data_IF_316062258347
#
_entry.id   IF_316062258347
#
_cell.length_a   1.000
_cell.length_b   1.000
_cell.length_c   1.000
_cell.angle_alpha   90.00
_cell.angle_beta   90.00
_cell.angle_gamma   90.00
#
_symmetry.space_group_name_H-M   'P 1'
#
loop_
_entity.id
_entity.type
_entity.pdbx_description
1 polymer ?
#
# COMPACT_ATOMS: atom_id res chain seq x y z
N UNK A 1 71.71 -22.10 34.88
CA UNK A 1 70.47 -21.47 34.98
C UNK A 1 70.81 -20.58 33.85
N UNK A 2 70.32 -20.50 32.36
CA UNK A 2 70.16 -19.70 31.46
C UNK A 2 69.31 -19.01 31.37
N UNK A 3 69.38 -17.79 31.11
CA UNK A 3 68.25 -17.11 31.56
C UNK A 3 67.97 -16.91 29.80
N UNK A 4 67.03 -17.33 29.57
CA UNK A 4 66.38 -16.92 28.00
C UNK A 4 65.83 -15.47 28.43
N UNK A 5 66.49 -14.56 27.42
CA UNK A 5 66.34 -12.94 27.60
C UNK A 5 65.21 -13.03 26.01
N UNK A 6 63.67 -12.95 26.93
CA UNK A 6 62.65 -12.65 25.66
C UNK A 6 62.77 -11.01 25.12
N UNK A 7 63.41 -11.29 23.44
CA UNK A 7 63.48 -10.14 23.01
C UNK A 7 62.12 -9.83 23.01
N UNK A 8 61.51 -9.05 23.51
CA UNK A 8 60.25 -8.03 23.33
C UNK A 8 60.43 -6.89 21.83
N UNK A 9 59.83 -8.13 21.02
CA UNK A 9 59.76 -7.66 20.03
C UNK A 9 58.51 -6.30 19.61
N UNK A 10 58.85 -5.09 19.58
CA UNK A 10 57.48 -4.27 19.86
C UNK A 10 57.24 -4.31 18.08
N UNK A 11 56.03 -3.72 17.87
CA UNK A 11 55.44 -3.41 16.50
C UNK A 11 56.08 -2.55 15.96
N UNK A 12 56.04 -2.94 14.52
CA UNK A 12 56.72 -1.29 13.78
C UNK A 12 55.01 -0.49 13.62
N UNK A 13 55.81 0.65 13.15
CA UNK A 13 54.61 1.65 13.29
C UNK A 13 54.17 1.39 11.44
N UNK A 14 54.58 0.33 10.72
CA UNK A 14 54.07 0.32 9.59
C UNK A 14 53.07 -0.61 9.81
N UNK A 15 53.38 -2.22 10.58
CA UNK A 15 52.70 -2.81 10.82
C UNK A 15 51.45 -2.59 11.50
N UNK A 16 51.16 -1.51 12.10
CA UNK A 16 50.16 -0.75 13.11
C UNK A 16 49.36 -0.47 11.95
N UNK A 17 49.70 0.14 11.24
CA UNK A 17 49.21 1.48 10.18
C UNK A 17 48.64 0.40 8.81
N UNK A 18 48.97 -0.61 8.45
CA UNK A 18 48.09 -1.51 7.71
C UNK A 18 47.55 -2.58 8.49
N UNK A 19 47.60 -2.76 9.60
CA UNK A 19 46.67 -3.45 10.66
C UNK A 19 45.09 -2.73 10.55
N UNK A 20 45.39 -0.97 11.14
CA UNK A 20 44.36 -0.16 10.84
C UNK A 20 43.41 -0.10 9.55
N UNK A 21 44.13 -0.35 8.30
CA UNK A 21 43.67 -0.04 7.11
C UNK A 21 42.68 -1.33 6.86
N UNK A 22 43.38 -2.51 7.28
CA UNK A 22 42.32 -3.29 6.89
C UNK A 22 41.26 -3.55 8.22
N UNK A 23 41.72 -3.51 9.42
CA UNK A 23 40.31 -3.51 9.98
C UNK A 23 39.11 -2.21 9.81
N UNK A 24 39.55 -0.95 8.79
CA UNK A 24 38.68 0.07 8.96
C UNK A 24 37.79 -0.38 7.25
N UNK A 25 38.58 -1.16 6.14
CA UNK A 25 38.37 -2.31 5.25
C UNK A 25 36.85 -3.03 5.28
N UNK A 26 37.49 -3.91 6.72
CA UNK A 26 36.25 -5.12 7.08
C UNK A 26 34.56 -4.61 7.32
N UNK A 27 35.18 -3.30 8.41
CA UNK A 27 34.41 -2.27 8.95
C UNK A 27 33.31 -2.06 7.64
N UNK A 28 33.96 -1.04 6.77
CA UNK A 28 33.14 -1.10 5.65
C UNK A 28 32.11 -1.36 4.62
N UNK A 29 32.93 -2.70 5.09
CA UNK A 29 32.37 -3.57 4.11
C UNK A 29 31.08 -4.44 5.16
N UNK A 30 31.18 -4.63 6.24
CA UNK A 30 30.08 -4.91 7.21
C UNK A 30 29.11 -3.64 7.15
N UNK A 31 29.39 -2.40 7.32
CA UNK A 31 28.30 -1.80 7.89
C UNK A 31 27.66 -1.77 6.15
N UNK A 32 28.09 -1.64 4.68
CA UNK A 32 27.91 -1.62 3.70
C UNK A 32 26.44 -2.99 3.28
N UNK A 33 27.07 -4.31 3.81
CA UNK A 33 26.20 -5.01 3.97
C UNK A 33 24.88 -5.01 4.78
N UNK A 34 25.02 -4.75 6.01
CA UNK A 34 24.17 -4.55 7.00
C UNK A 34 23.03 -3.45 6.73
N UNK A 35 23.22 -2.37 5.92
CA UNK A 35 22.18 -1.36 5.28
C UNK A 35 21.49 -2.33 3.89
N UNK A 36 21.97 -3.25 3.27
CA UNK A 36 21.30 -4.00 2.55
C UNK A 36 20.60 -4.88 2.83
N UNK A 37 21.12 -5.69 3.95
CA UNK A 37 20.08 -6.32 5.05
C UNK A 37 18.85 -5.92 5.40
N UNK A 38 19.42 -4.48 6.04
CA UNK A 38 17.99 -4.04 6.71
C UNK A 38 17.27 -3.42 5.74
N UNK A 39 17.86 -3.35 4.55
CA UNK A 39 16.62 -2.37 3.22
C UNK A 39 15.83 -3.85 2.97
N UNK A 40 16.34 -4.94 2.83
CA UNK A 40 15.94 -6.15 2.53
C UNK A 40 14.62 -6.64 3.22
N UNK A 41 15.19 -6.61 4.51
CA UNK A 41 14.27 -6.83 5.73
C UNK A 41 12.83 -6.21 5.62
N UNK A 42 12.87 -4.74 5.43
CA UNK A 42 11.70 -3.80 5.79
C UNK A 42 10.90 -4.45 4.37
N UNK A 43 11.68 -4.83 3.26
CA UNK A 43 10.68 -4.93 2.50
C UNK A 43 9.54 -6.04 2.03
N UNK A 44 10.56 -7.33 2.82
CA UNK A 44 9.81 -8.71 3.05
C UNK A 44 8.66 -8.03 4.07
N UNK A 45 8.95 -7.37 5.13
CA UNK A 45 7.88 -6.89 6.06
C UNK A 45 6.71 -6.08 5.43
N UNK A 46 6.68 -5.16 4.56
CA UNK A 46 5.84 -4.67 3.65
C UNK A 46 4.92 -5.56 3.09
N UNK A 47 5.96 -6.61 2.09
CA UNK A 47 5.38 -7.25 1.18
C UNK A 47 4.31 -7.86 2.03
N UNK A 48 4.63 -8.61 3.28
CA UNK A 48 4.19 -9.93 4.06
C UNK A 48 2.70 -8.96 4.28
N UNK A 49 2.67 -7.96 4.70
CA UNK A 49 1.78 -7.02 5.26
C UNK A 49 0.55 -6.86 4.00
N UNK A 50 0.96 -6.48 2.86
CA UNK A 50 0.28 -6.22 2.01
C UNK A 50 -0.57 -7.08 1.59
N UNK A 51 0.17 -8.64 1.47
CA UNK A 51 -0.23 -9.73 1.45
C UNK A 51 -1.35 -10.25 2.16
N UNK A 52 -1.03 -10.24 3.41
CA UNK A 52 -1.99 -10.37 4.41
C UNK A 52 -2.84 -9.91 4.60
N UNK A 53 -3.03 -8.24 4.12
CA UNK A 53 -4.56 -7.29 4.21
C UNK A 53 -5.20 -7.88 2.74
N UNK A 54 -4.65 -8.01 1.80
CA UNK A 54 -4.93 -9.31 0.68
C UNK A 54 -5.82 -9.88 0.82
N UNK A 55 -5.09 -11.14 1.27
CA UNK A 55 -5.39 -12.17 1.61
C UNK A 55 -7.00 -12.39 3.05
N UNK A 56 -6.92 -10.92 3.55
CA UNK A 56 -8.15 -11.24 4.70
C UNK A 56 -9.34 -10.36 3.83
N UNK A 57 -8.99 -9.57 3.01
CA UNK A 57 -9.74 -8.77 2.21
C UNK A 57 -10.78 -9.60 0.55
N UNK A 58 -10.22 -10.73 0.67
CA UNK A 58 -10.17 -11.58 -0.25
C UNK A 58 -11.10 -12.69 0.30
N UNK A 59 -10.69 -13.18 1.92
CA UNK A 59 -11.64 -14.08 2.47
C UNK A 59 -12.64 -13.16 2.73
N UNK A 60 -12.54 -12.13 3.45
CA UNK A 60 -13.86 -11.50 4.38
C UNK A 60 -14.96 -11.06 3.28
N UNK A 61 -14.88 -10.24 1.97
CA UNK A 61 -15.75 -9.80 0.92
C UNK A 61 -16.21 -11.18 0.33
N UNK A 62 -15.03 -12.30 -0.19
CA UNK A 62 -15.59 -13.37 -1.04
C UNK A 62 -16.61 -14.21 -0.32
N UNK A 63 -16.36 -14.45 1.38
CA UNK A 63 -17.44 -15.31 2.10
C UNK A 63 -18.96 -14.65 2.12
N UNK A 64 -18.91 -12.85 2.29
CA UNK A 64 -20.02 -11.99 2.37
C UNK A 64 -20.89 -12.35 1.29
N UNK A 65 -19.75 -12.45 0.07
CA UNK A 65 -20.11 -12.22 -1.67
C UNK A 65 -21.01 -13.36 -1.92
N UNK A 66 -20.49 -14.24 -1.49
CA UNK A 66 -20.82 -15.86 -1.98
C UNK A 66 -22.16 -16.41 -1.27
N UNK A 67 -22.76 -15.79 -0.59
CA UNK A 67 -24.45 -15.77 -0.11
C UNK A 67 -25.42 -14.61 0.25
N UNK A 68 -24.85 -13.28 -1.00
CA UNK A 68 -25.56 -12.42 -1.23
C UNK A 68 -26.51 -12.43 -2.28
N UNK A 69 -27.78 -12.08 -2.49
CA UNK A 69 -28.17 -12.37 -3.80
C UNK A 69 -27.95 -11.33 -4.73
N UNK A 70 -27.06 -9.69 -4.17
CA UNK A 70 -26.40 -8.43 -5.08
C UNK A 70 -25.84 -7.92 -4.27
N UNK A 71 -25.13 -7.34 -4.76
CA UNK A 71 -24.09 -5.95 -4.04
C UNK A 71 -25.00 -4.57 -4.27
N UNK A 72 -24.74 -3.48 -3.76
CA UNK A 72 -25.13 -2.13 -4.10
C UNK A 72 -23.77 -1.45 -4.00
N UNK A 73 -23.02 -1.10 -5.14
CA UNK A 73 -21.91 -0.52 -5.14
C UNK A 73 -21.82 0.94 -5.69
N UNK A 74 -21.34 1.99 -5.12
CA UNK A 74 -21.43 3.26 -4.95
C UNK A 74 -19.67 3.80 -4.93
N UNK A 75 -19.43 3.43 -6.12
CA UNK A 75 -17.81 3.95 -6.34
C UNK A 75 -17.55 5.18 -6.38
N UNK A 76 -18.23 6.16 -6.58
CA UNK A 76 -18.37 8.09 -6.24
C UNK A 76 -18.07 8.39 -4.83
N UNK A 77 -19.28 7.18 -4.14
CA UNK A 77 -19.04 7.78 -2.51
C UNK A 77 -18.07 6.08 -1.79
N UNK A 78 -17.65 5.53 -2.42
CA UNK A 78 -16.45 5.02 -2.26
C UNK A 78 -16.98 3.49 -1.02
N UNK A 79 -18.05 3.21 -1.20
CA UNK A 79 -18.77 2.30 -0.56
C UNK A 79 -19.78 1.41 -1.17
N UNK A 80 -19.81 0.01 -0.86
CA UNK A 80 -20.07 -0.95 -1.21
C UNK A 80 -20.95 -1.91 0.10
N UNK A 81 -22.12 -2.35 -0.29
CA UNK A 81 -23.31 -2.99 0.50
C UNK A 81 -23.12 -4.46 0.17
N UNK A 82 -23.07 -5.15 0.70
CA UNK A 82 -23.31 -6.59 0.67
C UNK A 82 -23.86 -7.67 1.68
N UNK A 83 -24.81 -8.45 1.32
CA UNK A 83 -24.96 -9.26 2.94
C UNK A 83 -25.30 -8.79 3.92
N UNK A 84 -25.24 -7.73 4.30
CA UNK A 84 -25.50 -7.10 5.88
C UNK A 84 -24.60 -6.13 6.38
N UNK A 85 -23.66 -6.34 5.25
CA UNK A 85 -22.54 -5.78 5.99
C UNK A 85 -22.10 -4.46 4.62
N UNK A 86 -21.41 -2.96 5.06
CA UNK A 86 -20.82 -2.19 3.97
C UNK A 86 -19.36 -1.98 4.36
N UNK A 87 -18.73 -1.84 3.31
CA UNK A 87 -17.35 -1.53 3.01
C UNK A 87 -17.11 -0.06 2.57
N UNK A 88 -16.55 0.67 3.21
CA UNK A 88 -16.33 1.54 3.05
C UNK A 88 -14.34 2.27 3.20
N UNK A 89 -14.13 2.89 2.03
CA UNK A 89 -12.63 3.18 1.56
C UNK A 89 -12.29 4.52 1.62
N UNK A 90 -11.34 4.39 1.45
CA UNK A 90 -10.02 5.88 0.95
C UNK A 90 -9.26 5.31 -0.33
N UNK A 91 -9.16 5.88 -1.31
CA UNK A 91 -7.65 5.77 -2.04
C UNK A 91 -6.87 6.94 -1.31
N UNK A 92 -5.64 6.49 -1.62
CA UNK A 92 -4.62 7.45 -1.60
C UNK A 92 -4.84 8.68 -2.25
N UNK A 93 -5.59 8.52 -3.52
CA UNK A 93 -5.45 9.74 -4.42
C UNK A 93 -6.75 10.99 -3.28
N UNK A 94 -7.94 10.09 -2.64
CA UNK A 94 -8.67 11.05 -2.04
C UNK A 94 -8.39 11.56 -0.69
N UNK A 95 -7.26 10.93 -0.42
CA UNK A 95 -6.47 11.18 0.86
C UNK A 95 -5.00 12.39 0.36
N UNK A 96 -5.06 12.31 -0.76
CA UNK A 96 -3.86 13.25 -0.84
C UNK A 96 -4.66 14.39 -1.41
N UNK A 97 -5.95 14.73 -1.94
CA UNK A 97 -6.72 15.63 -2.33
C UNK A 97 -7.40 16.48 -1.08
N UNK A 98 -7.22 16.23 -0.04
CA UNK A 98 -7.77 17.16 1.38
C UNK A 98 -9.08 17.14 1.11
N UNK A 99 -10.05 16.37 0.76
CA UNK A 99 -11.14 16.40 0.61
C UNK A 99 -12.34 16.46 2.20
N UNK A 100 -11.80 16.54 3.19
CA UNK A 100 -12.01 16.14 4.35
C UNK A 100 -13.61 15.34 4.38
N UNK A 101 -14.69 16.39 3.75
CA UNK A 101 -15.69 16.09 3.27
C UNK A 101 -16.79 14.76 2.81
N UNK A 102 -15.47 14.08 1.89
CA UNK A 102 -15.68 13.16 1.15
C UNK A 102 -14.73 11.88 1.89
N UNK A 103 -14.12 12.22 2.90
CA UNK A 103 -13.05 10.65 3.26
C UNK A 103 -13.81 10.11 4.73
N UNK A 104 -13.42 9.12 4.54
CA UNK A 104 -14.02 8.15 5.98
C UNK A 104 -13.24 8.41 6.72
N UNK A 105 -14.11 8.56 8.26
CA UNK A 105 -13.18 8.82 9.24
C UNK A 105 -13.79 8.09 10.19
N UNK A 106 -12.83 7.53 11.13
CA UNK A 106 -13.28 6.62 12.08
C UNK A 106 -12.69 7.17 13.51
N UNK A 107 -13.09 7.61 13.97
CA UNK A 107 -12.93 8.79 15.22
C UNK A 107 -12.17 10.07 15.36
N UNK A 108 -12.46 10.52 13.75
CA UNK A 108 -11.38 11.52 13.43
C UNK A 108 -10.02 11.03 12.57
N UNK A 109 -9.98 9.70 13.02
CA UNK A 109 -8.76 9.02 12.01
C UNK A 109 -9.32 8.24 11.32
N UNK A 110 -8.54 8.76 9.62
CA UNK A 110 -8.51 8.23 8.49
C UNK A 110 -8.62 7.43 8.16
N UNK A 111 -9.26 6.27 7.80
CA UNK A 111 -9.40 4.96 7.73
C UNK A 111 -8.91 4.93 6.24
N UNK A 112 -8.60 3.45 5.82
CA UNK A 112 -7.94 2.83 4.32
C UNK A 112 -8.63 1.82 3.70
N UNK A 113 -8.85 0.72 4.83
CA UNK A 113 -10.76 -0.06 3.83
C UNK A 113 -11.19 -0.54 5.32
N UNK A 114 -12.60 -0.40 5.78
CA UNK A 114 -13.53 -0.61 6.87
C UNK A 114 -14.61 -1.26 6.60
N UNK A 115 -14.62 -2.25 7.38
CA UNK A 115 -16.08 -2.71 7.26
C UNK A 115 -16.63 -2.72 8.53
N UNK A 116 -18.13 -2.59 8.31
CA UNK A 116 -19.19 -2.14 9.14
C UNK A 116 -20.62 -3.40 9.16
N UNK A 117 -20.51 -3.77 10.08
CA UNK A 117 -21.64 -4.86 10.41
C UNK A 117 -23.22 -3.77 10.12
N UNK A 118 -23.76 -3.92 9.32
CA UNK A 118 -24.92 -2.73 8.53
C UNK A 118 -26.08 -3.71 8.00
N UNK A 119 -27.04 -4.42 8.99
CA UNK A 119 -28.06 -5.44 8.37
C UNK A 119 -29.31 -4.77 7.77
N UNK A 120 -29.32 -3.34 7.59
CA UNK A 120 -30.24 -2.52 7.01
C UNK A 120 -29.71 -2.27 6.10
N UNK A 121 -28.57 -1.70 5.63
CA UNK A 121 -27.57 -1.51 4.52
C UNK A 121 -27.50 0.51 4.51
N UNK A 122 -27.48 0.83 5.78
CA UNK A 122 -27.83 2.47 6.01
C UNK A 122 -27.06 3.31 5.23
N UNK A 123 -25.64 2.37 5.24
CA UNK A 123 -24.60 3.38 4.66
C UNK A 123 -24.58 3.37 2.90
N UNK A 124 -25.62 2.78 2.33
CA UNK A 124 -25.89 2.62 0.90
C UNK A 124 -26.91 3.12 0.77
N UNK A 125 -28.22 3.34 1.33
CA UNK A 125 -29.56 4.21 1.16
C UNK A 125 -29.16 5.19 1.44
N UNK A 126 -28.44 5.76 2.39
CA UNK A 126 -28.14 7.29 3.08
C UNK A 126 -27.04 7.52 2.76
N UNK A 127 -26.73 8.42 1.52
CA UNK A 127 -26.27 8.71 0.81
C UNK A 127 -25.14 10.07 1.61
N UNK A 128 -26.35 10.75 2.67
CA UNK A 128 -25.62 11.74 3.65
C UNK A 128 -25.04 11.28 4.25
N UNK A 129 -25.32 10.09 5.14
CA UNK A 129 -24.53 9.68 6.17
C UNK A 129 -22.78 9.06 5.65
N UNK A 130 -22.08 10.47 5.90
CA UNK A 130 -20.86 9.88 6.39
C UNK A 130 -20.12 9.82 7.52
N UNK A 131 -19.90 8.69 7.39
CA UNK A 131 -19.47 7.95 8.83
C UNK A 131 -18.02 8.15 9.01
N UNK A 132 -18.59 9.25 10.25
CA UNK A 132 -17.61 9.44 11.67
C UNK A 132 -18.13 8.17 12.41
N UNK A 133 -17.03 7.09 12.33
CA UNK A 133 -17.33 6.25 13.05
C UNK A 133 -16.88 6.44 14.73
N UNK A 134 -17.49 5.84 15.17
CA UNK A 134 -16.91 5.47 16.49
C UNK A 134 -15.87 4.75 16.79
N UNK A 135 -14.54 4.67 17.74
CA UNK A 135 -13.35 4.09 17.74
C UNK A 135 -14.07 3.00 18.81
N UNK A 136 -14.93 2.79 19.39
CA UNK A 136 -15.32 1.66 20.15
C UNK A 136 -16.55 1.28 19.76
N UNK A 137 -17.03 1.17 18.68
CA UNK A 137 -17.89 0.58 18.06
C UNK A 137 -17.62 -1.23 17.34
N UNK A 138 -17.81 -2.10 18.01
CA UNK A 138 -17.94 -3.34 17.67
C UNK A 138 -18.39 -3.91 16.60
N UNK A 139 -19.11 -3.31 15.90
CA UNK A 139 -19.49 -3.43 14.36
C UNK A 139 -18.76 -2.94 13.45
N UNK A 140 -17.71 -1.92 13.57
CA UNK A 140 -16.67 -1.86 12.69
C UNK A 140 -14.91 -2.21 12.59
N UNK A 141 -15.04 -3.19 11.43
CA UNK A 141 -13.85 -3.62 11.26
C UNK A 141 -12.49 -3.01 10.56
N UNK A 142 -11.27 -2.64 11.11
CA UNK A 142 -10.64 -2.47 10.05
C UNK A 142 -9.78 -2.84 9.45
N UNK A 143 -10.10 -3.21 8.03
CA UNK A 143 -9.41 -4.08 7.15
C UNK A 143 -7.77 -3.96 6.49
N UNK A 144 -8.06 -3.03 6.32
CA UNK A 144 -6.48 -1.93 6.30
C UNK A 144 -5.90 -1.32 6.86
N UNK A 145 -5.01 -1.30 7.55
CA UNK A 145 -4.20 -0.43 9.08
C UNK A 145 -3.10 0.47 8.69
N UNK A 146 -2.62 1.27 8.98
CA UNK A 146 -1.43 2.21 8.92
C UNK A 146 -0.32 1.44 7.91
N UNK A 147 0.14 2.36 7.13
CA UNK A 147 1.27 1.85 6.11
C UNK A 147 1.31 1.35 4.94
N UNK A 148 0.09 0.93 4.85
CA UNK A 148 -0.55 0.22 3.89
C UNK A 148 -1.73 0.94 3.09
N UNK A 149 -2.20 1.20 2.03
CA UNK A 149 -3.63 2.31 1.22
C UNK A 149 -3.44 1.48 0.02
N UNK A 150 -4.56 2.01 -0.37
CA UNK A 150 -5.62 1.70 -1.54
C UNK A 150 -5.29 2.80 -2.52
N UNK A 151 -4.74 2.01 -3.61
CA UNK A 151 -4.34 2.82 -4.86
C UNK A 151 -5.57 2.60 -5.58
N UNK A 152 -6.54 1.93 -5.68
CA UNK A 152 -7.67 1.69 -6.94
C UNK A 152 -8.38 0.38 -6.39
N UNK A 153 -9.41 1.00 -6.01
CA UNK A 153 -10.87 -0.28 -5.95
C UNK A 153 -11.87 -0.38 -7.11
N UNK A 154 -11.83 -1.09 -8.09
CA UNK A 154 -12.69 -1.67 -8.29
C UNK A 154 -13.50 -2.66 -8.19
N UNK A 155 -15.04 -2.38 -8.38
CA UNK A 155 -15.66 -3.55 -8.77
C UNK A 155 -16.83 -3.11 -9.82
N UNK A 156 -16.66 -4.07 -10.47
CA UNK A 156 -17.54 -4.81 -11.63
C UNK A 156 -18.46 -5.34 -11.61
N UNK A 157 -19.85 -5.49 -11.90
CA UNK A 157 -20.89 -6.52 -11.54
C UNK A 157 -20.97 -6.54 -13.38
N UNK A 158 -21.39 -7.90 -13.73
CA UNK A 158 -22.05 -8.44 -14.73
C UNK A 158 -23.23 -8.25 -14.80
N UNK A 159 -24.03 -7.79 -16.41
CA UNK A 159 -25.43 -7.53 -16.31
C UNK A 159 -26.15 -9.00 -16.38
N UNK A 160 -24.73 -9.65 -17.56
CA UNK A 160 -25.70 -10.67 -18.10
C UNK A 160 -25.42 -12.02 -17.22
N UNK A 161 -24.63 -12.15 -16.28
CA UNK A 161 -24.46 -13.14 -14.99
C UNK A 161 -23.73 -12.56 -13.80
N UNK A 162 -24.51 -13.98 -12.55
CA UNK A 162 -24.41 -13.24 -11.04
C UNK A 162 -22.92 -12.96 -10.78
N UNK A 163 -21.87 -12.46 -11.65
CA UNK A 163 -21.04 -12.01 -11.17
C UNK A 163 -20.35 -11.02 -10.66
N UNK A 164 -20.07 -11.29 -9.58
CA UNK A 164 -19.13 -9.45 -8.74
C UNK A 164 -17.42 -9.99 -9.33
N UNK A 165 -16.74 -9.11 -9.92
CA UNK A 165 -15.57 -8.94 -9.71
C UNK A 165 -15.05 -7.73 -9.00
N UNK A 166 -13.97 -7.61 -8.39
CA UNK A 166 -13.56 -7.15 -7.38
C UNK A 166 -11.88 -7.40 -7.80
N UNK A 167 -11.99 -5.83 -8.18
CA UNK A 167 -10.37 -5.53 -8.26
C UNK A 167 -9.61 -4.19 -7.35
N UNK A 168 -8.46 -4.98 -6.50
CA UNK A 168 -7.94 -3.42 -5.33
C UNK A 168 -6.69 -3.62 -5.40
N UNK A 169 -5.90 -2.20 -5.70
CA UNK A 169 -4.46 -2.75 -5.90
C UNK A 169 -4.27 -2.08 -4.26
N UNK A 170 -3.52 -2.40 -3.73
CA UNK A 170 -2.89 -2.33 -2.49
C UNK A 170 -1.54 -1.69 -2.40
N UNK A 171 -0.89 -1.01 -1.97
CA UNK A 171 0.59 -0.24 -1.38
C UNK A 171 0.99 -0.06 -0.74
N UNK A 172 2.05 0.20 -0.60
CA UNK A 172 2.69 1.07 0.67
C UNK A 172 2.21 2.45 0.42
N UNK A 173 2.35 3.17 2.04
CA UNK A 173 1.81 4.70 2.04
C UNK A 173 3.19 5.59 2.02
N UNK A 174 2.68 6.59 2.09
CA UNK A 174 3.49 7.61 1.87
C UNK A 174 4.16 7.81 0.59
N UNK A 175 5.62 9.10 0.65
CA UNK A 175 6.03 8.89 -0.21
C UNK A 175 7.30 8.41 -1.08
N UNK A 176 6.89 7.02 -0.65
CA UNK A 176 7.48 5.51 -1.11
C UNK A 176 6.34 4.80 -1.73
N UNK A 177 5.14 5.37 -1.93
CA UNK A 177 4.01 4.78 -3.05
C UNK A 177 4.58 4.47 -4.43
N UNK A 178 3.73 3.70 -4.88
CA UNK A 178 3.64 3.39 -6.38
C UNK A 178 2.60 5.04 -6.88
N UNK A 179 3.07 5.03 -8.31
CA UNK A 179 2.53 6.24 -8.62
C UNK A 179 1.98 5.37 -10.10
N UNK A 180 0.70 5.60 -10.65
CA UNK A 180 0.36 5.32 -11.92
C UNK A 180 0.83 6.01 -13.37
N UNK A 181 1.27 5.37 -14.08
CA UNK A 181 2.43 6.30 -14.66
C UNK A 181 2.51 5.39 -16.14
N UNK A 182 2.15 5.92 -17.58
CA UNK A 182 2.40 5.83 -18.63
C UNK A 182 3.54 5.97 -19.17
N UNK A 183 4.23 5.45 -20.18
CA UNK A 183 5.25 5.41 -21.51
C UNK A 183 4.80 5.81 -23.36
N UNK A 184 5.33 6.71 -22.90
CA UNK A 184 4.67 7.60 -24.30
C UNK A 184 5.77 6.89 -25.19
N UNK A 185 5.14 7.02 -26.71
CA UNK A 185 6.03 6.46 -28.12
C UNK A 185 7.63 6.61 -27.97
N UNK A 186 8.39 8.06 -27.14
CA UNK A 186 9.18 8.29 -27.24
C UNK A 186 10.35 7.45 -26.18
N UNK A 187 9.66 6.69 -25.18
CA UNK A 187 10.43 6.68 -24.04
C UNK A 187 10.07 7.22 -22.84
N UNK A 188 9.59 8.11 -22.61
CA UNK A 188 9.54 9.08 -21.48
C UNK A 188 8.56 8.49 -20.79
N UNK A 189 8.16 8.90 -19.58
CA UNK A 189 7.63 8.24 -18.08
C UNK A 189 6.59 9.51 -17.73
N UNK A 190 5.46 9.45 -18.21
CA UNK A 190 4.54 10.18 -17.40
C UNK A 190 3.72 9.97 -16.57
N UNK A 191 3.35 10.87 -15.84
CA UNK A 191 2.00 10.51 -14.64
C UNK A 191 0.78 10.75 -15.29
N UNK A 192 0.04 9.39 -14.74
CA UNK A 192 -1.12 9.66 -14.83
C UNK A 192 -2.21 9.99 -13.67
N UNK A 193 -2.10 10.59 -13.19
CA UNK A 193 -2.31 11.90 -12.44
C UNK A 193 -4.18 11.57 -11.90
N UNK A 194 -5.08 11.59 -13.33
CA UNK A 194 -6.58 11.27 -13.22
C UNK A 194 -6.95 9.41 -13.51
N UNK A 195 -5.66 9.37 -13.91
CA UNK A 195 -6.17 7.61 -13.82
C UNK A 195 -6.57 7.28 -15.57
N UNK A 196 -7.04 8.34 -16.23
CA UNK A 196 -7.82 8.10 -17.38
C UNK A 196 -7.39 7.10 -18.30
N UNK A 197 -5.96 7.31 -18.68
CA UNK A 197 -5.00 6.44 -19.85
C UNK A 197 -4.54 4.89 -19.61
N UNK A 198 -5.07 4.12 -20.66
CA UNK A 198 -5.63 2.77 -20.59
C UNK A 198 -4.37 2.06 -21.07
N UNK A 199 -3.15 2.58 -21.27
CA UNK A 199 -2.09 1.90 -20.92
C UNK A 199 -1.06 1.94 -19.45
N UNK A 200 -1.87 3.17 -18.83
CA UNK A 200 -0.86 3.20 -17.80
C UNK A 200 -1.05 2.15 -16.72
N UNK A 201 0.15 1.91 -15.86
CA UNK A 201 0.50 0.44 -14.84
C UNK A 201 0.79 1.61 -13.33
N UNK A 202 0.81 0.97 -12.70
CA UNK A 202 1.41 1.16 -11.43
C UNK A 202 3.04 0.55 -11.47
N UNK A 203 3.92 1.34 -11.23
CA UNK A 203 5.06 1.81 -10.80
C UNK A 203 6.10 2.17 -9.69
N UNK A 204 6.82 1.44 -8.87
CA UNK A 204 7.76 2.38 -8.33
C UNK A 204 8.38 3.33 -8.78
N UNK A 205 9.00 4.28 -7.78
CA UNK A 205 9.89 5.49 -8.64
C UNK A 205 9.91 6.61 -7.46
N UNK A 206 10.85 7.23 -8.01
CA UNK A 206 10.54 9.00 -7.41
C UNK A 206 10.33 9.77 -7.86
N UNK A 207 9.25 10.93 -7.00
CA UNK A 207 8.77 12.13 -7.81
C UNK A 207 8.92 13.15 -7.33
N UNK A 208 9.59 14.32 -7.92
CA UNK A 208 9.39 15.81 -7.32
C UNK A 208 8.30 16.33 -7.51
N UNK A 209 8.22 16.69 -6.84
CA UNK A 209 6.77 17.63 -6.38
C UNK A 209 7.31 18.95 -7.01
N UNK A 210 6.82 19.64 -8.65
CA UNK A 210 7.42 20.80 -9.14
C UNK A 210 6.65 22.11 -8.67
N UNK A 211 5.39 22.15 -8.55
CA UNK A 211 4.68 23.41 -7.57
C UNK A 211 4.62 23.20 -6.47
N UNK A 212 5.29 22.40 -5.82
CA UNK A 212 4.98 22.19 -3.99
C UNK A 212 3.82 22.23 -3.38
N UNK A 213 2.72 21.51 -4.16
CA UNK A 213 1.36 21.44 -3.84
C UNK A 213 0.74 19.85 -2.63
N UNK A 214 2.31 19.25 -2.52
CA UNK A 214 2.04 17.84 -1.87
C UNK A 214 1.53 17.20 -2.83
N UNK A 215 1.06 16.98 -3.85
CA UNK A 215 0.12 16.27 -4.59
C UNK A 215 1.10 15.51 -5.45
N UNK A 216 0.39 14.66 -6.15
CA UNK A 216 0.77 14.04 -7.39
C UNK A 216 0.29 13.96 -8.33
N UNK A 217 0.72 14.45 -9.50
CA UNK A 217 0.25 15.53 -10.79
C UNK A 217 1.08 15.71 -11.92
N UNK A 218 0.37 15.83 -13.11
CA UNK A 218 0.77 15.99 -14.70
C UNK A 218 1.88 16.81 -14.64
N UNK A 219 2.10 18.08 -13.47
CA UNK A 219 3.35 18.82 -13.64
C UNK A 219 4.43 18.55 -13.11
N UNK A 220 4.31 17.35 -12.46
CA UNK A 220 5.65 16.84 -11.07
C UNK A 220 6.34 15.31 -12.29
N UNK A 221 7.36 15.42 -12.08
CA UNK A 221 8.78 14.73 -12.70
C UNK A 221 8.69 13.21 -12.22
N UNK A 222 8.54 11.92 -12.72
CA UNK A 222 8.71 10.64 -12.23
C UNK A 222 9.69 10.36 -12.80
N UNK A 223 10.58 9.54 -11.81
CA UNK A 223 11.99 8.82 -12.31
C UNK A 223 11.26 7.04 -12.15
N UNK A 224 11.23 6.05 -12.60
CA UNK A 224 11.23 5.29 -12.34
C UNK A 224 12.26 4.96 -12.16
N UNK A 225 12.10 3.86 -10.23
CA UNK A 225 13.87 3.27 -9.66
C UNK A 225 13.09 2.50 -9.34
N UNK A 226 13.95 1.33 -8.72
CA UNK A 226 13.98 0.30 -7.39
C UNK A 226 14.11 0.66 -6.20
N UNK A 227 12.68 1.07 -5.67
CA UNK A 227 13.00 1.82 -4.43
C UNK A 227 12.45 0.87 -3.92
N UNK A 228 13.21 0.67 -2.85
CA UNK A 228 12.99 -0.37 -1.72
C UNK A 228 11.78 -0.53 -0.51
N UNK A 229 11.13 0.66 -0.32
CA UNK A 229 10.50 0.74 0.56
C UNK A 229 9.39 1.17 -0.12
N UNK A 230 9.37 0.97 -1.72
CA UNK A 230 7.87 0.83 -2.33
C UNK A 230 7.46 -0.55 -2.51
N UNK A 231 5.89 -0.85 -2.46
CA UNK A 231 5.68 -2.24 -2.91
C UNK A 231 4.17 -2.37 -3.39
N UNK A 232 3.66 -2.93 -4.00
CA UNK A 232 1.97 -2.84 -4.35
C UNK A 232 1.79 -4.42 -4.68
N UNK A 233 0.76 -4.35 -4.48
CA UNK A 233 0.30 -6.08 -4.91
C UNK A 233 -1.21 -5.89 -5.66
N UNK A 234 -1.58 -6.34 -6.92
CA UNK A 234 -3.17 -6.02 -7.19
C UNK A 234 -4.10 -7.07 -7.14
N UNK A 235 -4.99 -7.42 -6.25
CA UNK A 235 -5.74 -8.40 -5.69
C UNK A 235 -7.01 -8.64 -6.81
N UNK A 236 -6.98 -9.58 -7.39
CA UNK A 236 -8.36 -9.63 -8.37
C UNK A 236 -9.09 -10.87 -7.78
N UNK A 237 -10.48 -10.81 -7.68
CA UNK A 237 -11.39 -12.13 -7.24
C UNK A 237 -12.62 -11.91 -7.91
N UNK A 238 -12.98 -13.13 -8.32
CA UNK A 238 -14.82 -13.12 -8.86
C UNK A 238 -15.15 -14.08 -7.90
N UNK A 239 -16.89 -13.11 -7.85
CA UNK A 239 -17.80 -14.09 -5.96
C UNK A 239 -18.98 -14.52 -7.31
N UNK A 240 -19.62 -15.85 -7.44
CA UNK A 240 -20.95 -15.67 -8.07
C UNK A 240 -21.75 -15.34 -6.69
N UNK A 241 -22.73 -14.69 -7.68
CA UNK A 241 -23.92 -14.09 -6.42
C UNK A 241 -25.10 -15.08 -6.86
N UNK A 242 -25.41 -15.57 -5.58
CA UNK A 242 -26.30 -16.67 -5.72
C UNK A 242 -27.63 -16.42 -5.39
N UNK A 243 -28.17 -16.10 -6.53
CA UNK A 243 -29.48 -15.83 -6.62
C UNK A 243 -30.35 -16.57 -6.08
N UNK A 244 -30.82 -16.26 -5.25
CA UNK A 244 -32.07 -17.05 -4.00
C UNK A 244 -33.55 -17.28 -5.17
N UNK A 245 -33.65 -18.39 -5.39
CA UNK A 245 -34.74 -18.84 -6.40
C UNK A 245 -35.85 -18.65 -5.41
#
# INVERSE_FOLDING_TARGET
MARLSDKESGFTLIEVSTALIFVGFIIFILAATTVNIVRSYNKGIWLAQINQAGQQMNSDIGDKARYSPAATVDTVNRRMCINGVSYLWNTQKDIDDHNEKDNVYLDGTLIRLARIDDPKGEYCTDLTKRPKLPSDDSNVHILLGRGATIQEFKVEQKTDAPLLTISVVVSTEGANRPIKAYTDPTGIVHIDADQSNSDSYWQCGEWIDKDGNGRVDSTDIFTPAKNQYCSFAKYTFTVYERSRK
#
